data_IF_188610986428
#
_entry.id   IF_188610986428
#
_cell.length_a   1.000
_cell.length_b   1.000
_cell.length_c   1.000
_cell.angle_alpha   90.00
_cell.angle_beta   90.00
_cell.angle_gamma   90.00
#
_symmetry.space_group_name_H-M   'P 1'
#
loop_
_entity.id
_entity.type
_entity.pdbx_description
1 polymer ?
#
# COMPACT_ATOMS: atom_id res chain seq x y z
N UNK A 1 8.59 -2.34 -24.84
CA UNK A 1 7.68 -1.21 -23.94
C UNK A 1 8.49 -1.95 -22.57
N UNK A 2 9.35 -1.64 -21.67
CA UNK A 2 8.99 -2.18 -20.50
C UNK A 2 7.47 -2.09 -19.52
N UNK A 3 7.22 -3.18 -18.91
CA UNK A 3 5.78 -3.18 -18.26
C UNK A 3 6.85 -3.98 -16.61
N UNK A 4 7.62 -2.81 -16.06
CA UNK A 4 8.23 -2.84 -14.50
C UNK A 4 7.24 -2.30 -13.72
N UNK A 5 5.64 -2.88 -13.67
CA UNK A 5 5.16 -2.99 -12.36
C UNK A 5 4.99 -4.05 -11.53
N UNK A 6 5.45 -5.18 -11.90
CA UNK A 6 4.87 -6.58 -11.51
C UNK A 6 5.44 -7.24 -10.24
N UNK A 7 6.39 -6.43 -9.84
CA UNK A 7 7.77 -7.43 -8.70
C UNK A 7 7.13 -7.39 -7.33
N UNK A 8 6.52 -6.83 -7.14
CA UNK A 8 5.91 -7.08 -5.06
C UNK A 8 4.60 -6.81 -5.93
N UNK A 9 3.88 -7.69 -4.56
CA UNK A 9 2.25 -7.92 -4.45
C UNK A 9 2.37 -7.13 -3.41
N UNK A 10 2.92 -6.43 -2.59
CA UNK A 10 3.06 -5.68 -1.57
C UNK A 10 3.06 -4.08 -2.07
N UNK A 11 4.35 -3.99 -3.33
CA UNK A 11 3.48 -2.48 -3.74
C UNK A 11 2.55 -2.41 -4.65
N UNK A 12 1.62 -3.20 -5.04
CA UNK A 12 0.41 -3.11 -5.09
C UNK A 12 -0.40 -2.64 -4.38
N UNK A 13 -0.21 -3.43 -3.65
CA UNK A 13 -1.61 -3.49 -2.38
C UNK A 13 -1.32 -1.99 -1.86
N UNK A 14 -0.17 -1.23 -1.31
CA UNK A 14 0.39 0.04 -0.98
C UNK A 14 -0.28 0.53 -2.36
N UNK A 15 -0.16 0.73 -3.61
CA UNK A 15 -0.29 1.52 -4.41
C UNK A 15 -2.15 1.83 -4.54
N UNK A 16 -2.84 0.34 -4.32
CA UNK A 16 -4.32 0.28 -3.83
C UNK A 16 -4.83 1.16 -2.80
N UNK A 17 -4.11 0.79 -1.56
CA UNK A 17 -4.47 1.34 -0.52
C UNK A 17 -4.62 2.69 -0.40
N UNK A 18 -3.35 3.21 -1.08
CA UNK A 18 -3.50 5.13 -0.99
C UNK A 18 -4.11 5.65 -2.25
N UNK A 19 -4.42 4.32 -3.05
CA UNK A 19 -5.63 5.08 -4.16
C UNK A 19 -7.48 5.20 -3.71
N UNK A 20 -7.06 4.52 -2.95
CA UNK A 20 -8.53 4.12 -2.45
C UNK A 20 -8.92 5.24 -1.11
N UNK A 21 -7.82 5.53 -0.27
CA UNK A 21 -7.46 6.91 0.83
C UNK A 21 -7.93 8.49 -0.23
N UNK A 22 -6.87 8.05 -1.35
CA UNK A 22 -7.25 9.28 -2.55
C UNK A 22 -8.46 9.77 -2.73
N UNK A 23 -9.01 8.64 -3.54
CA UNK A 23 -10.42 8.67 -3.89
C UNK A 23 -11.53 9.01 -2.34
N UNK A 24 -11.21 8.55 -1.17
CA UNK A 24 -12.16 9.00 -0.38
C UNK A 24 -11.75 9.83 0.58
N UNK A 25 -10.23 10.86 -0.09
CA UNK A 25 -10.21 11.72 1.18
C UNK A 25 -9.38 11.62 2.54
N UNK A 26 -9.07 10.21 2.46
CA UNK A 26 -8.33 10.05 3.44
C UNK A 26 -9.32 9.55 4.75
N UNK A 27 -10.63 8.80 4.25
CA UNK A 27 -11.23 7.92 5.01
C UNK A 27 -11.33 7.11 5.26
N UNK A 28 -10.86 6.34 5.98
CA UNK A 28 -10.21 4.51 6.27
C UNK A 28 -11.14 3.79 6.11
N UNK A 29 -12.68 4.24 6.69
CA UNK A 29 -13.46 3.31 6.75
C UNK A 29 -14.51 3.45 5.16
N UNK A 30 -14.37 4.56 4.39
CA UNK A 30 -14.59 3.88 3.30
C UNK A 30 -13.63 3.81 2.19
N UNK A 31 -12.33 4.10 2.41
CA UNK A 31 -11.23 2.89 1.99
C UNK A 31 -11.69 1.71 2.10
N UNK A 32 -11.57 0.71 3.43
CA UNK A 32 -11.90 -0.49 3.71
C UNK A 32 -13.23 -0.95 2.30
N UNK A 33 -14.28 -0.15 2.79
CA UNK A 33 -15.31 -0.67 1.92
C UNK A 33 -15.22 -0.44 0.39
N UNK A 34 -14.20 0.56 -0.39
CA UNK A 34 -13.90 0.36 -1.39
C UNK A 34 -12.97 -1.04 -2.36
N UNK A 35 -12.28 -1.31 -0.89
CA UNK A 35 -11.09 -2.31 -0.92
C UNK A 35 -11.60 -3.91 -0.81
N UNK A 36 -12.78 -4.02 -0.10
CA UNK A 36 -13.65 -4.66 0.06
C UNK A 36 -13.44 -5.90 1.16
N UNK A 37 -12.53 -5.11 2.02
CA UNK A 37 -11.47 -5.61 3.64
C UNK A 37 -12.06 -4.77 4.59
N UNK A 38 -11.85 -5.70 5.76
CA UNK A 38 -12.50 -4.70 6.74
C UNK A 38 -11.36 -3.29 7.40
N UNK A 39 -12.31 -2.34 8.05
CA UNK A 39 -11.14 -1.56 8.23
C UNK A 39 -9.96 -2.15 9.14
N UNK A 40 -10.14 -2.88 9.87
CA UNK A 40 -8.83 -3.87 10.75
C UNK A 40 -8.06 -4.10 10.10
N UNK A 41 -8.44 -4.93 8.78
CA UNK A 41 -7.31 -5.47 7.81
C UNK A 41 -6.37 -3.94 7.29
N UNK A 42 -7.52 -3.24 7.23
CA UNK A 42 -6.98 -1.66 6.09
C UNK A 42 -6.08 -1.16 7.56
N UNK A 43 -5.99 -1.22 8.59
CA UNK A 43 -5.55 -0.40 9.93
C UNK A 43 -4.14 -1.32 9.77
N UNK A 44 -3.90 -2.52 10.14
CA UNK A 44 -3.05 -3.34 9.81
C UNK A 44 -2.10 -3.34 8.56
N UNK A 45 -2.65 -3.13 7.36
CA UNK A 45 -1.61 -3.33 6.13
C UNK A 45 -1.23 -1.85 6.47
N UNK A 46 -2.05 -0.81 6.61
CA UNK A 46 -1.28 0.48 6.96
C UNK A 46 -0.15 0.83 7.71
N UNK A 47 -0.68 -0.09 8.90
CA UNK A 47 0.88 -0.29 9.87
C UNK A 47 2.06 -0.89 9.43
N UNK A 48 1.86 -1.67 8.22
CA UNK A 48 2.64 -2.37 7.93
C UNK A 48 3.78 -1.95 6.90
N UNK A 49 2.63 -1.44 5.86
CA UNK A 49 3.40 0.05 5.41
C UNK A 49 3.84 1.19 6.10
N UNK A 50 4.05 1.45 6.90
CA UNK A 50 4.73 2.67 7.66
C UNK A 50 5.87 2.00 8.51
N UNK A 51 5.99 0.76 8.78
CA UNK A 51 6.99 -0.06 9.05
C UNK A 51 7.88 -0.30 8.44
N UNK A 52 7.39 -0.88 6.89
CA UNK A 52 8.12 -1.16 6.21
C UNK A 52 9.09 0.01 5.20
N UNK A 53 8.31 1.43 5.31
CA UNK A 53 8.98 2.47 4.79
C UNK A 53 10.74 2.86 6.05
N UNK A 54 10.27 2.25 6.94
CA UNK A 54 11.96 2.52 8.16
C UNK A 54 12.95 1.58 7.79
N UNK A 55 12.26 0.28 7.29
CA UNK A 55 13.40 -1.03 6.69
C UNK A 55 13.25 -1.05 5.28
N UNK A 56 13.35 -0.31 4.01
CA UNK A 56 13.46 -0.30 2.84
C UNK A 56 14.67 0.81 2.70
N UNK A 57 14.99 1.60 3.05
CA UNK A 57 16.47 2.08 2.93
C UNK A 57 17.97 1.43 2.39
N UNK A 58 17.94 0.45 2.82
CA UNK A 58 19.06 -0.80 2.47
C UNK A 58 19.20 -1.18 1.41
N UNK A 59 18.37 -2.14 0.25
CA UNK A 59 17.96 -2.69 -0.88
C UNK A 59 18.84 -2.41 -2.52
N UNK A 60 18.25 -1.01 -2.40
CA UNK A 60 18.85 -0.21 -3.85
C UNK A 60 20.15 0.30 -3.85
N UNK A 61 21.15 -0.31 -3.09
CA UNK A 61 22.93 0.05 -3.66
C UNK A 61 23.29 -1.30 -3.96
N UNK A 62 22.94 -1.83 -5.18
CA UNK A 62 23.77 -2.65 -6.17
C UNK A 62 23.34 -3.31 -7.37
N UNK A 63 23.52 -1.93 -8.32
CA UNK A 63 24.44 -2.16 -9.66
C UNK A 63 25.13 -0.87 -10.33
#
# INVERSE_FOLDING_TARGET
MPITDDLNIKNMEKVFILKALEKTGGNKTRAAKLLGITVRTLRNKLKELKLEESEKSKEDEEE
#
